data_IF_457755868390
#
_entry.id   IF_457755868390
#
_cell.length_a   1.000
_cell.length_b   1.000
_cell.length_c   1.000
_cell.angle_alpha   90.00
_cell.angle_beta   90.00
_cell.angle_gamma   90.00
#
_symmetry.space_group_name_H-M   'P 1'
#
loop_
_entity.id
_entity.type
_entity.pdbx_description
1 polymer ?
#
# COMPACT_ATOMS: atom_id res chain seq x y z
N UNK A 1 20.07 39.17 27.07
CA UNK A 1 18.89 37.97 26.96
C UNK A 1 17.39 37.38 26.54
N UNK A 2 17.67 36.88 25.49
CA UNK A 2 16.86 36.75 24.62
C UNK A 2 16.15 35.03 24.94
N UNK A 3 14.90 35.19 25.22
CA UNK A 3 14.01 33.70 25.83
C UNK A 3 14.14 33.14 24.23
N UNK A 4 15.80 32.33 24.42
CA UNK A 4 15.35 31.18 23.21
C UNK A 4 14.45 29.81 23.56
N UNK A 5 14.51 29.68 24.67
CA UNK A 5 13.34 28.37 24.80
C UNK A 5 12.07 28.85 25.47
N UNK A 6 11.46 29.92 24.47
CA UNK A 6 10.42 30.22 24.41
C UNK A 6 9.30 29.92 23.25
N UNK A 7 8.64 28.26 23.16
CA UNK A 7 7.49 28.37 22.04
C UNK A 7 6.80 29.86 21.87
N UNK A 8 7.24 30.45 20.92
CA UNK A 8 5.38 31.33 20.40
C UNK A 8 5.19 31.15 19.06
N UNK A 9 3.91 31.89 18.67
CA UNK A 9 3.12 31.72 17.98
C UNK A 9 3.90 31.70 16.43
N UNK A 10 5.21 31.98 16.07
CA UNK A 10 6.27 32.12 14.98
C UNK A 10 6.77 30.84 14.88
N UNK A 11 7.45 30.15 16.20
CA UNK A 11 8.39 29.07 16.71
C UNK A 11 7.73 27.75 16.21
N UNK A 12 6.59 27.89 16.55
CA UNK A 12 5.29 26.24 16.89
C UNK A 12 5.51 25.99 15.33
N UNK A 13 5.80 24.72 14.96
CA UNK A 13 5.50 23.97 13.89
C UNK A 13 4.01 23.81 12.98
N UNK A 14 4.00 23.97 12.01
CA UNK A 14 2.28 24.06 11.45
C UNK A 14 1.45 22.53 11.70
N UNK A 15 0.12 23.28 11.98
CA UNK A 15 -0.62 22.44 12.65
C UNK A 15 -1.52 21.07 11.51
N UNK A 16 -0.17 21.22 9.98
CA UNK A 16 -0.51 19.52 9.44
C UNK A 16 0.70 19.26 9.01
N UNK A 17 1.70 19.11 10.00
CA UNK A 17 2.51 17.91 10.17
C UNK A 17 2.47 16.63 10.12
N UNK A 18 2.51 15.71 8.43
CA UNK A 18 2.58 14.41 8.40
C UNK A 18 3.27 13.90 9.53
N UNK A 19 2.85 12.94 10.65
CA UNK A 19 3.58 12.69 11.88
C UNK A 19 4.92 12.50 11.61
N UNK A 20 5.88 13.07 12.29
CA UNK A 20 7.30 13.47 12.83
C UNK A 20 8.07 12.10 12.74
N UNK A 21 9.48 12.69 12.29
CA UNK A 21 10.31 11.56 12.41
C UNK A 21 10.30 10.18 11.22
N UNK A 22 11.61 9.89 10.76
CA UNK A 22 11.42 9.23 9.47
C UNK A 22 12.23 7.88 9.80
N UNK A 23 11.10 7.13 10.72
CA UNK A 23 11.21 5.76 11.26
C UNK A 23 10.34 5.22 10.09
N UNK A 24 11.79 4.90 8.55
CA UNK A 24 11.50 3.69 7.53
C UNK A 24 10.96 2.42 8.22
N UNK A 25 9.92 2.27 8.53
CA UNK A 25 9.13 0.85 9.05
C UNK A 25 9.69 -0.52 7.79
N UNK A 26 10.55 -1.18 8.55
CA UNK A 26 10.62 -1.86 8.06
C UNK A 26 9.74 -3.25 7.30
N UNK A 27 9.79 -3.18 5.97
CA UNK A 27 8.65 -3.92 4.91
C UNK A 27 8.86 -3.37 3.61
N UNK A 28 7.73 -3.16 3.07
CA UNK A 28 7.20 -2.69 1.71
C UNK A 28 7.10 -1.27 1.48
N UNK A 29 7.90 -0.59 0.94
CA UNK A 29 8.05 0.51 0.70
C UNK A 29 6.66 0.90 0.33
N UNK A 30 5.60 0.64 -0.18
CA UNK A 30 4.29 0.98 -0.88
C UNK A 30 3.52 1.19 0.45
N UNK A 31 4.12 0.04 1.76
CA UNK A 31 3.24 0.84 3.43
C UNK A 31 3.91 2.09 4.11
N UNK A 32 5.01 2.86 3.32
CA UNK A 32 5.97 3.69 3.86
C UNK A 32 5.33 5.28 3.47
N UNK A 33 4.37 4.98 3.10
CA UNK A 33 3.54 6.60 2.79
C UNK A 33 2.93 7.50 4.35
N UNK A 34 2.98 8.25 4.35
CA UNK A 34 2.92 9.49 5.53
C UNK A 34 1.45 9.92 5.56
N UNK A 35 0.49 9.21 5.37
CA UNK A 35 -0.61 9.84 5.54
C UNK A 35 -1.23 9.70 7.10
N UNK A 36 -1.67 10.65 7.81
CA UNK A 36 -2.46 10.70 9.14
C UNK A 36 -3.71 11.15 8.60
N UNK A 37 -4.51 9.92 9.47
CA UNK A 37 -5.62 10.33 9.21
C UNK A 37 -6.44 10.87 10.38
N UNK A 38 -7.19 11.60 10.33
CA UNK A 38 -7.48 12.13 11.71
C UNK A 38 -9.48 11.84 11.80
N UNK A 39 -9.89 12.12 12.84
CA UNK A 39 -11.29 11.98 13.65
C UNK A 39 -11.19 10.29 13.96
N UNK A 40 -12.65 10.00 14.03
CA UNK A 40 -13.11 8.50 14.36
C UNK A 40 -13.41 7.55 13.34
N UNK A 41 -12.26 6.51 13.24
CA UNK A 41 -12.04 5.46 12.28
C UNK A 41 -13.71 4.88 11.80
N UNK A 42 -13.97 4.88 10.70
CA UNK A 42 -15.59 3.95 10.60
C UNK A 42 -14.80 2.91 9.79
N UNK A 43 -15.65 1.65 10.45
CA UNK A 43 -15.36 0.36 9.31
C UNK A 43 -16.79 0.43 8.72
N UNK A 44 -15.99 0.10 7.79
CA UNK A 44 -16.75 -0.10 6.51
C UNK A 44 -16.47 -1.57 5.19
N UNK A 45 -17.29 -2.26 4.30
CA UNK A 45 -17.11 -3.09 3.57
C UNK A 45 -16.66 -2.68 2.40
N UNK A 46 -15.49 -2.75 1.51
CA UNK A 46 -15.33 -1.65 0.39
C UNK A 46 -15.92 -2.63 -0.59
N UNK A 47 -16.46 -1.42 -1.35
CA UNK A 47 -17.20 -1.94 -2.77
C UNK A 47 -16.07 -3.39 -3.98
N UNK A 48 -16.60 -4.17 -4.24
CA UNK A 48 -15.66 -4.87 -5.18
C UNK A 48 -15.08 -4.52 -6.02
N UNK A 49 -15.66 -3.07 -7.08
CA UNK A 49 -14.74 -2.52 -7.58
C UNK A 49 -13.60 -2.09 -7.22
N UNK A 50 -13.60 -1.09 -6.21
CA UNK A 50 -12.92 -0.18 -5.35
C UNK A 50 -11.35 -1.77 -4.56
N UNK A 51 -12.06 -2.45 -4.07
CA UNK A 51 -11.28 -3.57 -3.48
C UNK A 51 -10.26 -4.21 -4.70
N UNK A 52 -10.90 -4.26 -5.79
CA UNK A 52 -10.38 -5.11 -7.04
C UNK A 52 -8.98 -3.88 -7.32
N UNK A 53 -9.46 -2.72 -7.46
CA UNK A 53 -8.27 -1.68 -7.53
C UNK A 53 -7.45 -1.16 -6.81
N UNK A 54 -8.04 -1.31 -5.43
CA UNK A 54 -6.98 -1.01 -4.26
C UNK A 54 -5.71 -2.29 -4.46
N UNK A 55 -6.44 -3.30 -4.42
CA UNK A 55 -5.38 -4.78 -4.46
C UNK A 55 -4.51 -4.51 -5.59
N UNK A 56 -5.03 -4.60 -6.97
CA UNK A 56 -3.94 -4.08 -7.78
C UNK A 56 -2.82 -2.97 -7.62
N UNK A 57 -3.78 -2.18 -7.43
CA UNK A 57 -2.54 -0.49 -6.53
C UNK A 57 -1.53 -1.04 -6.24
N UNK A 58 -1.55 -1.66 -4.70
CA UNK A 58 -0.55 -1.74 -3.93
C UNK A 58 0.37 -3.11 -4.83
N UNK A 59 0.09 -3.91 -5.73
CA UNK A 59 0.96 -5.26 -5.92
C UNK A 59 1.30 -4.53 -7.23
N UNK A 60 1.02 -3.97 -8.04
CA UNK A 60 1.49 -3.23 -9.43
C UNK A 60 2.76 -1.76 -8.64
N UNK A 61 2.37 -1.35 -7.73
CA UNK A 61 3.40 -0.36 -7.06
C UNK A 61 4.30 -0.85 -6.01
N UNK A 62 4.60 -2.00 -6.03
CA UNK A 62 5.38 -2.64 -4.96
C UNK A 62 6.45 -3.03 -5.58
N UNK A 63 7.70 -2.94 -5.63
CA UNK A 63 9.03 -2.88 -6.17
C UNK A 63 9.70 -3.92 -5.96
N UNK A 64 9.78 -4.46 -4.69
CA UNK A 64 10.06 -5.86 -4.40
C UNK A 64 9.14 -7.36 -5.21
N UNK A 65 8.34 -7.25 -5.10
CA UNK A 65 7.34 -7.85 -6.37
C UNK A 65 7.79 -7.71 -7.49
N UNK A 66 8.66 -6.90 -8.08
CA UNK A 66 8.62 -6.68 -9.19
C UNK A 66 9.44 -8.07 -10.67
N UNK A 67 10.05 -8.85 -10.11
CA UNK A 67 10.34 -10.15 -10.48
C UNK A 67 9.37 -11.03 -10.87
N UNK A 68 7.88 -11.12 -10.33
CA UNK A 68 6.84 -11.85 -10.26
C UNK A 68 6.13 -10.93 -11.33
N UNK A 69 6.07 -9.87 -11.42
CA UNK A 69 4.96 -9.04 -12.20
C UNK A 69 5.57 -9.04 -13.86
N UNK A 70 6.53 -9.10 -13.94
CA UNK A 70 7.56 -9.40 -15.03
C UNK A 70 7.29 -10.21 -15.75
N UNK A 71 7.46 -11.75 -14.83
CA UNK A 71 7.53 -12.95 -15.15
C UNK A 71 6.28 -12.77 -15.79
N UNK A 72 4.77 -12.27 -15.10
CA UNK A 72 4.10 -12.85 -15.63
C UNK A 72 3.15 -12.03 -16.50
N UNK A 73 4.06 -10.65 -16.84
CA UNK A 73 3.58 -9.60 -17.79
C UNK A 73 4.16 -10.37 -19.18
N UNK A 74 5.48 -11.25 -19.55
CA UNK A 74 6.01 -11.49 -20.39
C UNK A 74 5.15 -13.18 -20.93
N UNK A 75 4.93 -14.02 -20.00
CA UNK A 75 3.61 -14.59 -20.07
C UNK A 75 2.25 -14.50 -20.61
N UNK A 76 1.97 -12.92 -20.41
CA UNK A 76 0.68 -12.55 -21.32
C UNK A 76 1.22 -12.49 -22.49
N UNK A 77 1.98 -11.68 -22.61
CA UNK A 77 2.66 -10.98 -24.02
C UNK A 77 2.46 -11.80 -25.05
N UNK A 78 3.05 -13.84 -24.30
CA UNK A 78 3.35 -14.64 -25.33
C UNK A 78 1.72 -15.63 -25.62
N UNK A 79 0.70 -15.02 -24.56
CA UNK A 79 -0.59 -15.98 -24.68
C UNK A 79 -1.45 -15.21 -25.28
N UNK A 80 -1.91 -13.69 -24.60
CA UNK A 80 -2.53 -12.78 -25.41
C UNK A 80 -2.32 -11.17 -25.93
N UNK A 81 -1.41 -11.50 -27.06
CA UNK A 81 -0.53 -10.54 -27.24
C UNK A 81 -1.83 -9.54 -28.03
N UNK A 82 -2.66 -9.41 -27.69
CA UNK A 82 -4.14 -8.22 -28.10
C UNK A 82 -4.16 -7.59 -26.49
N UNK A 83 -4.63 -8.17 -25.59
CA UNK A 83 -5.50 -7.65 -24.63
C UNK A 83 -4.18 -8.05 -23.44
N UNK A 84 -2.92 -8.33 -23.40
CA UNK A 84 -1.59 -8.72 -22.28
C UNK A 84 -1.77 -7.66 -21.27
N UNK A 85 -1.99 -6.79 -21.70
CA UNK A 85 -2.58 -5.75 -19.91
C UNK A 85 -3.58 -5.87 -19.17
N UNK A 86 -5.13 -6.20 -19.70
CA UNK A 86 -5.85 -6.23 -19.27
C UNK A 86 -5.82 -7.58 -18.69
N UNK A 87 -5.54 -8.75 -19.28
CA UNK A 87 -5.28 -9.83 -18.76
C UNK A 87 -4.49 -10.16 -17.73
N UNK A 88 -3.09 -9.44 -17.67
CA UNK A 88 -2.31 -9.07 -16.51
C UNK A 88 -2.51 -8.77 -15.25
N UNK A 89 -3.34 -7.46 -15.61
CA UNK A 89 -4.14 -6.67 -14.14
C UNK A 89 -5.28 -7.87 -13.68
N UNK A 90 -5.99 -8.49 -14.01
CA UNK A 90 -7.18 -9.32 -13.68
C UNK A 90 -6.69 -10.24 -13.48
N UNK A 91 -5.68 -11.03 -13.65
CA UNK A 91 -4.73 -12.53 -13.38
C UNK A 91 -3.68 -12.40 -12.11
N UNK A 92 -2.89 -11.49 -12.81
CA UNK A 92 -1.91 -11.10 -11.85
C UNK A 92 -1.63 -11.07 -10.46
N UNK A 93 -3.08 -10.98 -9.22
CA UNK A 93 -3.14 -11.00 -7.96
C UNK A 93 -3.49 -12.56 -8.00
N UNK A 94 -4.45 -13.50 -8.67
CA UNK A 94 -4.70 -14.56 -8.33
C UNK A 94 -3.26 -15.54 -8.41
N UNK A 95 -2.41 -15.33 -9.50
CA UNK A 95 -1.32 -15.89 -10.11
C UNK A 95 -0.29 -15.85 -8.83
N UNK A 96 -0.24 -14.47 -8.60
CA UNK A 96 0.74 -14.15 -7.49
C UNK A 96 0.86 -14.92 -5.91
N UNK A 97 -0.63 -14.91 -5.68
CA UNK A 97 -1.00 -15.90 -4.74
C UNK A 97 -0.48 -16.99 -4.71
N UNK A 98 -1.13 -18.18 -6.14
CA UNK A 98 -0.52 -19.10 -6.13
C UNK A 98 1.14 -19.33 -5.95
N UNK A 99 1.84 -18.68 -6.90
CA UNK A 99 2.55 -18.93 -6.24
C UNK A 99 3.61 -18.54 -5.15
N UNK A 100 3.20 -17.30 -4.58
CA UNK A 100 4.16 -17.59 -3.18
C UNK A 100 3.20 -18.58 -2.48
N UNK A 101 2.36 -19.23 -2.64
CA UNK A 101 2.08 -20.54 -2.04
C UNK A 101 2.51 -22.00 -2.26
N UNK A 102 2.96 -21.98 -3.39
CA UNK A 102 3.52 -22.86 -4.05
C UNK A 102 4.52 -22.83 -3.80
N UNK A 103 5.32 -21.88 -3.81
CA UNK A 103 6.98 -21.60 -3.08
C UNK A 103 7.03 -22.16 -1.61
N UNK A 104 5.83 -21.47 -1.03
CA UNK A 104 6.30 -21.93 0.81
C UNK A 104 5.95 -23.15 1.09
N UNK A 105 5.37 -23.74 -0.06
CA UNK A 105 4.86 -25.39 0.32
C UNK A 105 6.43 -26.24 0.19
N UNK A 106 6.94 -26.02 -0.76
CA UNK A 106 7.89 -26.71 -1.74
C UNK A 106 9.53 -26.23 -0.41
N UNK A 107 9.42 -25.12 -0.31
CA UNK A 107 10.29 -24.37 0.97
C UNK A 107 10.25 -23.09 1.90
N UNK A 108 9.36 -23.62 3.03
CA UNK A 108 8.93 -22.32 3.57
C UNK A 108 9.81 -21.13 4.16
N UNK A 109 11.10 -21.77 4.07
CA UNK A 109 12.17 -20.82 4.69
C UNK A 109 12.37 -19.51 3.41
N UNK A 110 12.08 -19.81 2.30
CA UNK A 110 12.60 -19.08 1.48
C UNK A 110 11.47 -17.62 1.21
N UNK A 111 10.05 -17.96 1.79
CA UNK A 111 9.28 -16.84 1.37
C UNK A 111 9.08 -16.13 2.90
N UNK A 112 9.40 -14.92 2.76
CA UNK A 112 8.90 -14.07 4.41
C UNK A 112 7.33 -13.99 4.40
N UNK A 113 7.51 -13.70 5.61
CA UNK A 113 5.62 -13.67 6.51
C UNK A 113 5.07 -12.55 6.15
N UNK A 114 5.77 -11.26 5.64
CA UNK A 114 5.44 -10.11 4.82
C UNK A 114 4.79 -10.35 3.03
N UNK A 115 5.83 -10.92 2.43
CA UNK A 115 5.31 -11.70 1.03
C UNK A 115 4.19 -12.51 1.00
N UNK A 116 4.29 -13.30 2.19
CA UNK A 116 2.84 -14.45 1.95
C UNK A 116 1.91 -13.55 2.46
N UNK A 117 1.98 -12.44 3.34
CA UNK A 117 0.27 -11.26 3.68
C UNK A 117 0.29 -11.07 2.38
N UNK A 118 1.38 -10.47 1.95
CA UNK A 118 0.71 -9.12 0.87
C UNK A 118 0.17 -9.86 -0.32
N UNK A 119 0.54 -11.30 -0.81
CA UNK A 119 0.15 -12.54 -1.57
C UNK A 119 -1.67 -12.87 -1.39
N UNK A 120 -1.95 -12.61 0.04
CA UNK A 120 -3.09 -13.36 0.53
C UNK A 120 -3.77 -12.15 0.41
N UNK A 121 -3.39 -10.70 0.35
CA UNK A 121 -4.16 -9.42 0.09
C UNK A 121 -4.82 -8.92 1.57
N UNK A 122 -5.40 -7.99 1.35
CA UNK A 122 -6.42 -7.26 2.17
C UNK A 122 -7.40 -7.76 2.54
N UNK A 123 -7.39 -7.56 4.26
CA UNK A 123 -9.02 -7.90 4.35
C UNK A 123 -10.60 -6.46 3.36
N UNK A 124 -11.72 -7.14 3.15
CA UNK A 124 -12.55 -6.10 2.59
C UNK A 124 -13.29 -5.27 3.97
N UNK A 125 -12.75 -5.26 4.85
CA UNK A 125 -13.11 -4.37 5.96
C UNK A 125 -12.26 -3.31 5.87
N UNK A 126 -12.58 -1.93 5.86
CA UNK A 126 -11.34 -1.18 6.16
C UNK A 126 -12.15 -0.35 7.06
N UNK A 127 -10.67 0.05 7.83
CA UNK A 127 -10.91 2.20 8.17
C UNK A 127 -11.29 2.77 7.49
N UNK A 128 -12.34 3.87 7.39
CA UNK A 128 -12.53 5.03 6.76
C UNK A 128 -12.43 6.33 7.44
N UNK A 129 -11.65 7.18 7.05
CA UNK A 129 -11.80 8.97 7.55
C UNK A 129 -11.94 9.52 7.38
N UNK A 130 -13.02 10.50 7.50
CA UNK A 130 -13.53 11.93 6.67
C UNK A 130 -12.41 13.00 6.95
N UNK A 131 -11.16 13.16 7.22
CA UNK A 131 -10.09 14.06 7.30
C UNK A 131 -8.60 13.08 7.54
N UNK A 132 -7.82 13.58 6.46
CA UNK A 132 -6.36 13.02 6.68
C UNK A 132 -5.51 14.39 6.43
N UNK A 133 -4.16 14.39 7.00
CA UNK A 133 -2.95 15.04 6.38
C UNK A 133 -1.95 13.97 5.62
N UNK A 134 -1.86 15.10 4.47
CA UNK A 134 -0.73 13.74 3.89
C UNK A 134 0.21 15.10 2.93
N UNK A 135 1.71 15.12 2.55
CA UNK A 135 2.25 16.16 2.49
C UNK A 135 1.89 17.11 3.01
N UNK A 136 1.66 17.22 4.32
CA UNK A 136 1.61 18.76 4.93
C UNK A 136 0.34 19.79 4.43
N UNK A 137 -0.80 18.94 3.90
CA UNK A 137 -2.19 19.26 3.31
C UNK A 137 -2.99 18.33 3.89
N UNK A 138 -4.15 19.53 4.67
CA UNK A 138 -5.32 18.61 5.27
C UNK A 138 -6.09 18.37 3.93
N UNK A 139 -7.11 17.60 4.02
CA UNK A 139 -7.89 17.07 3.22
C UNK A 139 -9.32 16.56 4.27
N UNK A 140 -10.42 16.88 3.52
CA UNK A 140 -11.62 16.55 4.12
C UNK A 140 -13.11 16.59 3.24
N UNK A 141 -13.09 15.26 3.56
CA UNK A 141 -14.77 14.23 2.67
C UNK A 141 -15.72 15.33 3.37
N UNK A 142 -16.79 15.39 2.59
CA UNK A 142 -18.03 16.11 3.38
C UNK A 142 -18.87 14.59 4.03
#
# INVERSE_FOLDING_TARGET
>A
MYFQDVETKLNKVDRNIDGGEEDTIDGFSIFNQHVCPLGIASNVKLDDKLFILARWYVLNNCTEIEPYIDEHYEKCKLHTPNSFDCTHKNEFPTLFKKCVQDQRTINPLDVSADLYALACGPDRWVATYSTCIINGKRFRTK
#
